data_IF_724801654451
#
_entry.id   IF_724801654451
#
_cell.length_a   1.000
_cell.length_b   1.000
_cell.length_c   1.000
_cell.angle_alpha   90.00
_cell.angle_beta   90.00
_cell.angle_gamma   90.00
#
_symmetry.space_group_name_H-M   'P 1'
#
loop_
_entity.id
_entity.type
_entity.pdbx_description
1 polymer ?
#
# COMPACT_ATOMS: atom_id res chain seq x y z
N UNK A 1 -11.94 32.41 20.49
CA UNK A 1 -11.57 32.09 21.97
C UNK A 1 -11.48 30.21 21.65
N UNK A 2 -10.40 30.22 21.93
CA UNK A 2 -9.91 28.27 21.53
C UNK A 2 -10.05 27.77 22.68
N UNK A 3 -11.25 27.59 23.57
CA UNK A 3 -11.26 26.82 24.18
C UNK A 3 -10.21 25.69 24.79
N UNK A 4 -9.15 25.96 25.59
CA UNK A 4 -8.51 24.56 25.87
C UNK A 4 -9.43 23.27 26.07
N UNK A 5 -9.43 22.58 25.56
CA UNK A 5 -10.21 21.09 26.03
C UNK A 5 -9.13 21.01 27.13
N UNK A 6 -9.98 20.56 28.33
CA UNK A 6 -9.52 19.89 29.60
C UNK A 6 -8.49 18.63 29.71
N UNK A 7 -7.20 18.77 29.40
CA UNK A 7 -6.49 17.56 29.50
C UNK A 7 -6.89 16.56 30.46
N UNK A 8 -7.32 16.97 31.85
CA UNK A 8 -7.54 16.16 33.05
C UNK A 8 -8.44 15.16 32.80
N UNK A 9 -9.50 14.85 31.58
CA UNK A 9 -10.34 13.92 31.71
C UNK A 9 -10.20 12.81 30.49
N UNK A 10 -10.09 11.65 31.22
CA UNK A 10 -9.93 10.18 30.13
C UNK A 10 -11.10 10.71 28.88
N UNK A 11 -9.85 10.19 27.97
CA UNK A 11 -10.55 10.29 26.56
C UNK A 11 -11.70 8.65 26.99
N UNK A 12 -12.72 8.90 24.72
CA UNK A 12 -13.47 8.13 25.19
C UNK A 12 -12.53 6.50 24.90
N UNK A 13 -11.51 6.75 24.17
CA UNK A 13 -10.83 5.36 24.58
C UNK A 13 -10.82 4.72 25.90
N UNK A 14 -9.62 6.04 26.51
CA UNK A 14 -9.58 5.82 27.79
C UNK A 14 -10.57 4.83 28.62
N UNK A 15 -12.04 5.38 28.71
CA UNK A 15 -12.74 5.08 29.60
C UNK A 15 -13.68 3.58 28.55
N UNK A 16 -13.42 3.63 27.76
CA UNK A 16 -13.77 2.35 27.10
C UNK A 16 -13.15 1.24 27.34
N UNK A 17 -11.90 1.11 27.28
CA UNK A 17 -11.07 0.20 27.70
C UNK A 17 -10.73 -0.26 28.82
N UNK A 18 -11.05 0.50 29.99
CA UNK A 18 -11.67 0.64 31.75
C UNK A 18 -12.68 -0.37 31.77
N UNK A 19 -14.10 0.37 30.82
CA UNK A 19 -15.06 -0.24 31.09
C UNK A 19 -15.37 -1.40 30.19
N UNK A 20 -14.34 -2.22 29.35
CA UNK A 20 -13.86 -3.48 28.71
C UNK A 20 -12.62 -4.03 30.07
N UNK A 21 -12.56 -3.57 31.39
CA UNK A 21 -11.74 -4.48 32.07
C UNK A 21 -10.15 -4.73 31.80
N UNK A 22 -9.87 -3.43 30.90
CA UNK A 22 -8.28 -3.20 30.56
C UNK A 22 -7.74 -2.84 32.04
N UNK A 23 -6.47 -2.95 32.00
CA UNK A 23 -5.53 -2.38 33.05
C UNK A 23 -5.42 -0.58 32.90
N UNK A 24 -5.21 -0.23 33.82
CA UNK A 24 -5.04 1.55 33.75
C UNK A 24 -4.07 2.02 32.41
N UNK A 25 -3.14 1.46 32.68
CA UNK A 25 -1.71 1.47 32.13
C UNK A 25 -2.35 1.18 30.64
N UNK A 26 -2.99 0.18 30.17
CA UNK A 26 -3.37 -0.31 29.17
C UNK A 26 -4.77 0.83 28.41
N UNK A 27 -5.40 1.11 29.37
CA UNK A 27 -6.50 2.50 28.88
C UNK A 27 -5.72 3.48 28.91
N UNK A 28 -4.46 4.31 29.31
CA UNK A 28 -3.66 5.11 29.55
C UNK A 28 -3.08 5.49 27.93
N UNK A 29 -2.33 4.33 27.97
CA UNK A 29 -1.57 4.88 26.36
C UNK A 29 -2.65 4.18 25.18
N UNK A 30 -4.04 3.79 25.54
CA UNK A 30 -4.87 4.42 24.35
C UNK A 30 -5.48 5.30 23.95
N UNK A 31 -5.65 6.02 24.94
CA UNK A 31 -6.04 7.48 25.61
C UNK A 31 -4.90 8.60 24.88
N UNK A 32 -3.88 8.37 25.15
CA UNK A 32 -2.47 9.29 24.52
C UNK A 32 -2.58 8.81 23.26
N UNK A 33 -3.04 7.97 22.40
CA UNK A 33 -3.06 7.88 21.30
C UNK A 33 -3.99 8.46 20.39
N UNK A 34 -5.33 8.59 21.18
CA UNK A 34 -6.42 9.26 20.67
C UNK A 34 -6.26 10.43 20.74
N UNK A 35 -5.43 11.41 21.93
CA UNK A 35 -5.27 12.40 21.70
C UNK A 35 -4.10 12.67 20.51
N UNK A 36 -3.42 12.43 20.63
CA UNK A 36 -2.71 12.52 19.22
C UNK A 36 -2.97 12.66 17.87
N UNK A 37 -4.14 11.62 17.93
CA UNK A 37 -5.03 11.61 16.65
C UNK A 37 -5.88 12.42 16.42
N UNK A 38 -6.73 13.35 17.93
CA UNK A 38 -7.41 14.50 18.18
C UNK A 38 -6.49 15.66 17.46
N UNK A 39 -5.09 15.74 18.01
CA UNK A 39 -4.10 16.88 17.53
C UNK A 39 -3.70 16.79 16.01
N UNK A 40 -3.38 15.85 15.47
CA UNK A 40 -3.05 15.01 14.08
C UNK A 40 -4.54 16.23 13.07
N UNK A 41 -5.49 15.57 13.46
CA UNK A 41 -6.69 15.90 12.81
C UNK A 41 -7.01 17.25 12.71
N UNK A 42 -6.59 18.12 14.31
CA UNK A 42 -6.62 19.64 14.82
C UNK A 42 -5.75 20.36 13.69
N UNK A 43 -4.53 19.42 13.38
CA UNK A 43 -3.29 20.24 12.29
C UNK A 43 -3.98 20.54 10.65
N UNK A 44 -4.84 19.18 10.40
CA UNK A 44 -5.35 19.02 9.14
C UNK A 44 -6.88 18.94 9.34
N UNK A 45 -7.74 19.80 9.72
CA UNK A 45 -8.88 20.55 10.04
C UNK A 45 -9.28 21.42 8.80
N UNK A 46 -8.44 22.20 8.85
CA UNK A 46 -8.78 23.02 7.73
C UNK A 46 -8.21 22.62 6.15
N UNK A 47 -7.81 21.37 6.20
CA UNK A 47 -7.62 21.14 4.86
C UNK A 47 -8.82 20.01 4.74
N UNK A 48 -9.31 19.35 5.38
CA UNK A 48 -9.85 18.05 5.53
C UNK A 48 -11.17 18.50 6.23
N UNK A 49 -12.04 19.92 5.35
CA UNK A 49 -12.78 20.73 5.93
C UNK A 49 -13.89 19.34 5.65
N UNK A 50 -15.14 18.62 6.30
CA UNK A 50 -16.27 17.73 5.88
C UNK A 50 -17.19 18.56 5.17
N UNK A 51 -17.62 20.10 5.48
CA UNK A 51 -18.20 20.83 4.72
C UNK A 51 -17.87 21.00 3.02
N UNK A 52 -16.27 20.66 2.48
CA UNK A 52 -15.61 20.10 1.34
C UNK A 52 -15.70 19.14 0.57
N UNK A 53 -16.45 17.68 0.90
CA UNK A 53 -16.79 16.67 0.62
C UNK A 53 -17.84 16.76 0.48
N UNK A 54 -18.54 16.49 -1.05
CA UNK A 54 -19.98 16.04 -0.84
C UNK A 54 -20.36 14.86 -0.94
N UNK A 55 -19.15 14.05 -0.61
CA UNK A 55 -20.01 12.29 0.24
C UNK A 55 -19.97 12.71 1.27
N UNK A 56 -18.71 12.92 2.12
CA UNK A 56 -19.33 13.28 3.76
C UNK A 56 -20.54 14.05 3.98
N UNK A 57 -21.09 15.18 3.25
CA UNK A 57 -21.98 15.70 3.57
C UNK A 57 -23.63 14.91 3.12
N UNK A 58 -23.54 14.06 1.97
CA UNK A 58 -23.98 13.24 2.19
C UNK A 58 -24.51 12.00 3.08
N UNK A 59 -23.59 12.01 3.43
CA UNK A 59 -23.62 10.88 4.79
C UNK A 59 -24.25 11.36 6.12
N UNK A 60 -23.63 12.64 6.09
CA UNK A 60 -24.14 13.29 7.73
C UNK A 60 -25.69 14.30 7.07
N UNK A 61 -26.07 14.52 6.30
CA UNK A 61 -27.43 15.46 5.69
C UNK A 61 -28.53 14.46 5.83
N UNK A 62 -28.23 13.26 5.74
CA UNK A 62 -29.34 11.91 4.99
C UNK A 62 -29.97 12.21 3.77
N UNK A 63 -29.22 13.30 3.16
CA UNK A 63 -29.45 13.15 1.58
C UNK A 63 -28.57 12.61 0.62
N UNK A 64 -29.17 11.95 0.01
CA UNK A 64 -28.06 11.26 -1.04
C UNK A 64 -28.14 11.65 -2.46
N UNK A 65 -27.31 12.74 -3.03
CA UNK A 65 -26.74 13.29 -4.25
C UNK A 65 -26.74 11.88 -5.26
N UNK A 66 -27.99 11.52 -5.74
CA UNK A 66 -27.73 10.71 -6.71
C UNK A 66 -26.65 10.61 -7.64
N UNK A 67 -27.34 12.48 -8.36
CA UNK A 67 -26.34 12.80 -9.13
C UNK A 67 -24.67 12.36 -9.07
N UNK A 68 -24.40 12.55 -7.40
CA UNK A 68 -22.97 12.08 -7.32
C UNK A 68 -22.01 10.55 -7.58
N UNK A 69 -23.04 10.18 -7.63
CA UNK A 69 -23.24 8.08 -8.26
C UNK A 69 -23.09 7.74 -8.99
N UNK A 70 -24.04 9.06 -10.06
CA UNK A 70 -24.14 8.62 -11.69
C UNK A 70 -22.12 8.57 -12.00
N UNK A 71 -22.06 7.85 -11.80
CA UNK A 71 -20.65 7.63 -13.18
C UNK A 71 -20.98 8.76 -14.26
N UNK A 72 -20.30 9.38 -14.50
CA UNK A 72 -20.14 10.37 -15.68
C UNK A 72 -19.75 9.27 -16.85
N UNK A 73 -20.49 9.26 -17.76
CA UNK A 73 -20.19 8.38 -19.45
C UNK A 73 -18.56 8.71 -19.67
N UNK A 74 -17.99 8.08 -19.13
CA UNK A 74 -16.27 8.01 -19.31
C UNK A 74 -16.39 7.10 -20.76
N UNK A 75 -15.54 7.12 -21.84
CA UNK A 75 -15.31 6.61 -23.07
C UNK A 75 -14.42 5.25 -22.55
N UNK A 76 -15.30 4.28 -22.52
CA UNK A 76 -14.24 2.76 -22.53
C UNK A 76 -12.61 2.62 -23.20
N UNK A 77 -12.13 3.59 -24.10
CA UNK A 77 -11.29 3.83 -24.93
C UNK A 77 -10.40 4.61 -23.97
N UNK A 78 -10.51 5.33 -23.36
CA UNK A 78 -9.91 6.54 -22.82
C UNK A 78 -9.26 5.67 -21.30
N UNK A 79 -9.77 4.57 -21.26
CA UNK A 79 -9.46 4.13 -19.79
C UNK A 79 -8.21 2.56 -20.15
N UNK A 80 -8.48 2.27 -21.47
CA UNK A 80 -7.47 1.48 -22.14
C UNK A 80 -5.90 1.67 -22.65
N UNK A 81 -4.91 0.68 -22.55
CA UNK A 81 -4.22 1.19 -22.61
C UNK A 81 -3.06 0.03 -23.93
N UNK A 82 -2.13 0.02 -24.76
CA UNK A 82 -1.66 -1.62 -25.26
C UNK A 82 -1.16 -2.17 -23.95
N UNK A 83 -0.14 -1.86 -23.01
CA UNK A 83 0.27 -2.46 -21.96
C UNK A 83 -0.98 -3.04 -21.19
N UNK A 84 -1.90 -2.37 -21.28
CA UNK A 84 -2.99 -3.12 -20.48
C UNK A 84 -3.61 -4.12 -21.15
N UNK A 85 -3.49 -4.30 -22.40
CA UNK A 85 -4.34 -5.14 -23.63
C UNK A 85 -3.23 -6.18 -23.35
N UNK A 86 -2.16 -5.67 -23.56
CA UNK A 86 -0.76 -6.99 -23.52
C UNK A 86 -0.48 -7.52 -22.50
N UNK A 87 -0.49 -7.17 -21.27
CA UNK A 87 -0.62 -8.01 -19.96
C UNK A 87 -2.45 -8.81 -19.65
N UNK A 88 -3.33 -8.25 -20.20
CA UNK A 88 -4.61 -9.32 -20.48
C UNK A 88 -4.16 -10.20 -21.24
N UNK A 89 -3.39 -10.40 -22.40
CA UNK A 89 -3.62 -11.30 -22.97
C UNK A 89 -2.63 -12.34 -22.57
N UNK A 90 -1.49 -11.83 -22.13
CA UNK A 90 -0.48 -12.89 -21.22
C UNK A 90 -0.64 -13.55 -20.21
N UNK A 91 -2.06 -13.30 -19.58
CA UNK A 91 -2.69 -13.93 -18.60
C UNK A 91 -3.60 -15.00 -19.08
N UNK A 92 -4.20 -14.81 -20.13
CA UNK A 92 -5.26 -15.24 -20.62
C UNK A 92 -4.66 -16.66 -21.60
N UNK A 93 -3.58 -16.30 -22.13
CA UNK A 93 -2.93 -17.53 -22.70
C UNK A 93 -2.61 -18.34 -21.55
N UNK A 94 -1.86 -18.03 -20.44
CA UNK A 94 -0.95 -19.06 -19.27
C UNK A 94 -2.38 -19.51 -18.63
N UNK A 95 -3.49 -19.08 -18.46
CA UNK A 95 -4.26 -19.40 -17.77
C UNK A 95 -5.14 -20.60 -19.01
N UNK A 96 -5.51 -20.49 -20.36
CA UNK A 96 -5.79 -21.64 -21.00
C UNK A 96 -4.87 -22.89 -21.47
N UNK A 97 -3.42 -22.26 -21.26
CA UNK A 97 -2.38 -23.36 -21.15
C UNK A 97 -2.03 -23.96 -19.83
N UNK A 98 -2.48 -23.52 -18.90
CA UNK A 98 -2.91 -24.22 -16.81
C UNK A 98 -1.33 -24.32 -16.80
N UNK A 99 -0.39 -23.03 -17.03
CA UNK A 99 1.09 -22.49 -16.73
C UNK A 99 0.97 -21.31 -16.05
N UNK A 100 -0.26 -21.36 -15.35
CA UNK A 100 -0.58 -19.99 -14.45
C UNK A 100 0.29 -20.33 -13.13
N UNK A 101 0.15 -21.01 -12.38
CA UNK A 101 1.00 -21.36 -11.26
C UNK A 101 2.23 -22.38 -11.51
N UNK A 102 2.71 -22.39 -10.54
CA UNK A 102 3.52 -23.35 -10.14
C UNK A 102 2.88 -24.32 -9.72
N UNK A 103 4.46 -25.31 -9.03
CA UNK A 103 3.86 -26.56 -8.24
C UNK A 103 3.44 -26.12 -6.86
N UNK A 104 3.91 -25.31 -6.53
CA UNK A 104 3.46 -24.63 -4.67
C UNK A 104 2.37 -23.74 -4.81
N UNK A 105 1.70 -23.41 -5.91
CA UNK A 105 0.35 -22.79 -6.30
C UNK A 105 0.53 -21.18 -6.04
N UNK A 106 1.91 -20.50 -6.68
CA UNK A 106 2.26 -19.43 -7.17
C UNK A 106 2.42 -18.98 -8.15
N UNK A 107 2.16 -18.00 -8.61
CA UNK A 107 2.10 -17.15 -9.94
C UNK A 107 4.02 -17.73 -10.52
N UNK A 108 3.56 -18.33 -11.79
CA UNK A 108 5.09 -19.15 -12.20
C UNK A 108 5.70 -17.78 -12.44
N UNK A 109 7.33 -18.14 -12.90
CA UNK A 109 8.33 -17.22 -12.99
C UNK A 109 7.97 -17.15 -14.22
N UNK A 110 7.56 -17.49 -15.31
CA UNK A 110 7.58 -17.10 -16.69
C UNK A 110 6.52 -16.40 -16.96
N UNK A 111 5.52 -16.61 -15.91
CA UNK A 111 4.03 -15.56 -15.94
C UNK A 111 4.23 -13.95 -15.68
N UNK A 112 5.42 -13.85 -14.78
CA UNK A 112 5.83 -12.92 -13.64
C UNK A 112 6.75 -12.12 -14.97
N UNK A 113 7.73 -12.80 -15.94
CA UNK A 113 8.69 -12.49 -16.79
C UNK A 113 7.38 -11.94 -17.49
N UNK A 114 6.65 -12.77 -18.78
CA UNK A 114 6.18 -12.32 -19.96
C UNK A 114 5.45 -11.29 -19.23
N UNK A 115 4.14 -10.98 -18.13
CA UNK A 115 3.87 -9.62 -17.71
C UNK A 115 5.11 -8.53 -17.57
N UNK A 116 6.25 -8.66 -16.98
CA UNK A 116 7.24 -7.97 -17.35
C UNK A 116 7.41 -7.53 -18.52
N UNK A 117 7.72 -8.00 -19.46
CA UNK A 117 7.53 -7.72 -20.91
C UNK A 117 6.54 -7.21 -21.42
N UNK A 118 5.31 -7.57 -21.02
CA UNK A 118 4.39 -6.50 -21.25
C UNK A 118 3.83 -5.47 -20.61
N UNK A 119 4.75 -4.71 -20.13
CA UNK A 119 4.81 -3.90 -19.22
C UNK A 119 3.65 -3.36 -17.61
N UNK A 120 3.53 -4.72 -17.59
CA UNK A 120 2.28 -4.88 -16.32
C UNK A 120 3.13 -4.12 -15.03
N UNK A 121 4.08 -4.30 -14.64
CA UNK A 121 4.59 -3.79 -13.41
C UNK A 121 4.64 -2.38 -13.54
N UNK A 122 4.88 -1.46 -14.48
CA UNK A 122 5.41 -0.39 -14.54
C UNK A 122 4.43 0.68 -14.93
N UNK A 123 2.37 0.23 -14.51
CA UNK A 123 1.74 1.06 -15.00
C UNK A 123 1.76 2.32 -14.18
N UNK A 124 1.89 2.68 -13.16
CA UNK A 124 1.56 4.01 -12.54
C UNK A 124 2.68 4.86 -12.38
N UNK A 125 3.91 4.18 -13.01
CA UNK A 125 4.95 4.82 -13.35
C UNK A 125 5.22 5.47 -14.49
N UNK A 126 5.74 7.16 -14.09
CA UNK A 126 6.03 7.51 -15.18
C UNK A 126 6.71 7.13 -16.45
N UNK A 127 6.72 7.81 -17.87
CA UNK A 127 7.37 7.19 -19.19
C UNK A 127 8.48 7.01 -19.22
N UNK A 128 9.36 8.24 -17.91
CA UNK A 128 10.81 8.96 -17.95
C UNK A 128 11.48 7.49 -17.39
N UNK A 129 10.95 7.13 -16.41
CA UNK A 129 11.63 6.00 -15.57
C UNK A 129 10.78 4.78 -16.46
N UNK A 130 10.91 4.32 -17.54
CA UNK A 130 10.26 3.45 -18.25
C UNK A 130 8.99 2.48 -18.11
N UNK A 131 7.68 3.32 -16.95
CA UNK A 131 6.71 3.45 -17.16
C UNK A 131 5.36 3.51 -17.99
N UNK A 132 4.94 3.14 -17.86
CA UNK A 132 3.40 3.43 -19.06
C UNK A 132 2.16 4.39 -18.46
N UNK A 133 3.10 5.18 -17.42
CA UNK A 133 2.04 6.26 -17.34
C UNK A 133 0.61 6.61 -16.77
N UNK A 134 0.23 5.19 -16.39
CA UNK A 134 -1.53 5.27 -16.40
C UNK A 134 -1.86 6.29 -15.05
N UNK A 135 -3.16 7.02 -14.93
CA UNK A 135 -3.77 7.20 -14.02
C UNK A 135 -4.60 6.53 -13.08
N UNK A 136 -4.76 6.55 -11.91
CA UNK A 136 -5.36 6.05 -11.10
C UNK A 136 -6.63 5.38 -11.67
N UNK A 137 -7.71 5.60 -12.38
CA UNK A 137 -8.55 5.35 -12.49
C UNK A 137 -8.38 4.34 -13.96
N UNK A 138 -7.09 4.41 -14.54
CA UNK A 138 -7.22 3.70 -15.85
C UNK A 138 -6.20 1.93 -14.71
N UNK A 139 -5.67 2.18 -13.99
CA UNK A 139 -4.99 1.42 -13.43
C UNK A 139 -6.13 0.43 -12.45
N UNK A 140 -7.34 1.07 -11.94
CA UNK A 140 -8.22 0.07 -11.09
C UNK A 140 -9.27 -0.56 -11.97
N UNK A 141 -9.43 0.36 -13.31
CA UNK A 141 -10.04 -0.60 -13.93
C UNK A 141 -9.72 -1.83 -14.67
N UNK A 142 -8.16 -1.50 -14.68
CA UNK A 142 -7.48 -2.54 -15.38
C UNK A 142 -7.13 -3.85 -14.38
N UNK A 143 -6.60 -3.24 -13.30
CA UNK A 143 -7.05 -4.20 -12.13
C UNK A 143 -8.46 -5.15 -11.58
N UNK A 144 -9.20 -4.05 -12.31
CA UNK A 144 -11.05 -4.89 -11.82
C UNK A 144 -10.51 -6.59 -13.34
N UNK A 145 -10.15 -5.82 -14.69
CA UNK A 145 -9.80 -7.12 -15.50
C UNK A 145 -9.29 -8.00 -15.25
N UNK A 146 -7.88 -7.52 -14.80
CA UNK A 146 -7.08 -8.39 -14.39
C UNK A 146 -7.64 -9.43 -13.30
N UNK A 147 -8.68 -9.11 -11.98
CA UNK A 147 -8.65 -9.81 -10.85
C UNK A 147 -9.86 -11.09 -11.42
N UNK A 148 -10.51 -10.56 -12.64
CA UNK A 148 -11.91 -11.71 -13.48
C UNK A 148 -11.11 -12.96 -13.69
N UNK A 149 -9.68 -12.54 -14.11
CA UNK A 149 -8.38 -13.40 -14.99
C UNK A 149 -7.95 -14.23 -13.78
N UNK A 150 -6.77 -13.64 -12.81
CA UNK A 150 -6.51 -14.09 -12.10
C UNK A 150 -6.38 -12.83 -10.82
N UNK A 151 -6.88 -13.57 -9.72
CA UNK A 151 -7.29 -12.69 -8.29
C UNK A 151 -5.66 -12.31 -8.25
N UNK A 152 -5.28 -13.45 -7.93
CA UNK A 152 -3.61 -13.32 -7.32
C UNK A 152 -2.87 -12.34 -8.35
N UNK A 153 -2.74 -12.48 -9.08
CA UNK A 153 -1.98 -10.93 -10.16
C UNK A 153 -2.29 -9.81 -9.74
N UNK A 154 -4.04 -9.40 -10.08
CA UNK A 154 -4.54 -8.61 -9.44
C UNK A 154 -3.72 -7.99 -8.14
N UNK A 155 -3.87 -8.51 -7.15
CA UNK A 155 -3.21 -8.73 -5.78
C UNK A 155 -1.90 -7.89 -5.57
N UNK A 156 -0.99 -9.07 -6.46
CA UNK A 156 0.98 -8.78 -6.88
C UNK A 156 0.47 -6.84 -7.37
N UNK A 157 -0.25 -6.75 -8.25
CA UNK A 157 0.16 -5.69 -9.23
C UNK A 157 -0.28 -4.23 -8.23
N UNK A 158 -1.46 -4.87 -7.10
CA UNK A 158 -2.15 -3.68 -6.59
C UNK A 158 -0.98 -3.39 -5.06
N UNK A 159 -0.37 -4.48 -4.53
CA UNK A 159 0.70 -3.98 -3.91
C UNK A 159 1.80 -3.34 -4.21
N UNK A 160 2.57 -3.82 -5.50
CA UNK A 160 3.66 -3.35 -6.06
C UNK A 160 3.31 -1.84 -6.47
N UNK A 161 1.83 -1.17 -7.41
CA UNK A 161 1.76 -0.27 -7.46
C UNK A 161 1.72 0.92 -6.05
N UNK A 162 0.49 0.29 -5.38
CA UNK A 162 -0.57 1.24 -4.83
C UNK A 162 0.41 1.30 -3.14
N UNK A 163 0.83 0.02 -2.59
CA UNK A 163 0.76 0.64 -1.40
C UNK A 163 1.86 -0.15 -1.37
N UNK A 164 3.26 0.01 -2.14
CA UNK A 164 4.65 -0.82 -1.69
C UNK A 164 5.36 0.62 -2.04
N UNK A 165 6.35 -0.20 -2.64
CA UNK A 165 7.83 1.38 -2.84
C UNK A 165 7.28 2.33 -3.77
N UNK A 166 6.39 1.92 -4.79
CA UNK A 166 6.40 2.74 -5.93
C UNK A 166 5.34 4.43 -5.70
N UNK A 167 4.29 4.04 -5.22
CA UNK A 167 4.03 5.56 -5.05
C UNK A 167 4.73 6.57 -3.63
N UNK A 168 4.94 5.89 -2.61
CA UNK A 168 6.18 6.56 -1.79
C UNK A 168 7.27 7.02 -2.26
N UNK A 169 7.96 6.36 -3.80
CA UNK A 169 8.95 6.56 -4.07
C UNK A 169 8.75 7.76 -5.11
N UNK A 170 7.24 7.80 -5.90
CA UNK A 170 7.18 8.98 -6.95
C UNK A 170 6.93 9.75 -6.55
N UNK A 171 6.17 10.01 -5.48
CA UNK A 171 5.32 11.24 -4.89
C UNK A 171 6.40 11.77 -3.82
N UNK A 172 7.42 10.96 -3.05
CA UNK A 172 8.25 11.58 -1.75
C UNK A 172 9.89 11.41 -2.11
N UNK A 173 9.66 10.80 -2.97
CA UNK A 173 11.39 10.61 -3.19
C UNK A 173 12.07 11.57 -3.55
N UNK A 174 14.21 11.48 -3.41
CA UNK A 174 14.28 12.34 -4.35
C UNK A 174 14.87 12.06 -5.54
N UNK A 175 14.90 13.08 -6.48
CA UNK A 175 14.87 12.77 -8.32
C UNK A 175 16.31 11.84 -7.94
N UNK A 176 16.97 11.74 -7.33
CA UNK A 176 18.27 10.53 -7.28
C UNK A 176 17.40 9.33 -6.58
N UNK A 177 16.61 8.78 -5.91
CA UNK A 177 16.16 7.96 -5.53
C UNK A 177 14.65 7.45 -6.09
N UNK A 178 14.60 8.68 -7.32
CA UNK A 178 13.21 8.06 -8.45
C UNK A 178 14.14 7.66 -9.54
N UNK A 179 15.55 8.20 -9.66
CA UNK A 179 16.14 7.57 -11.16
C UNK A 179 16.79 6.28 -10.65
N UNK A 180 16.54 5.90 -9.68
CA UNK A 180 17.26 5.10 -9.15
C UNK A 180 16.86 3.35 -8.65
N UNK A 181 15.32 3.75 -8.60
CA UNK A 181 14.14 2.75 -8.05
C UNK A 181 13.68 2.44 -9.62
N UNK A 182 13.10 3.59 -9.60
CA UNK A 182 11.36 3.58 -10.09
C UNK A 182 12.01 2.81 -11.69
N UNK A 183 12.84 2.78 -12.40
CA UNK A 183 13.32 2.04 -13.89
C UNK A 183 13.25 0.53 -13.31
N UNK A 184 13.80 -0.18 -12.47
CA UNK A 184 13.92 -1.67 -12.01
C UNK A 184 12.59 -1.71 -11.30
N UNK A 185 11.60 -0.93 -10.96
CA UNK A 185 10.34 -1.45 -10.52
C UNK A 185 9.41 -1.12 -11.51
N UNK A 186 9.30 -0.29 -12.60
CA UNK A 186 8.91 -0.30 -14.03
C UNK A 186 8.89 -1.67 -14.73
N UNK A 187 10.33 -2.02 -14.60
CA UNK A 187 10.78 -3.05 -15.37
C UNK A 187 10.35 -4.90 -14.72
N UNK A 188 9.92 -4.52 -13.49
CA UNK A 188 9.27 -6.13 -12.96
C UNK A 188 10.82 -6.75 -12.61
N UNK A 189 12.19 -5.96 -12.70
CA UNK A 189 13.58 -6.32 -12.12
C UNK A 189 12.97 -6.62 -11.01
N UNK A 190 12.76 -5.31 -10.24
CA UNK A 190 12.61 -5.44 -8.60
C UNK A 190 11.43 -5.12 -8.10
N UNK A 191 10.38 -6.26 -7.30
CA UNK A 191 8.54 -5.57 -7.34
C UNK A 191 9.06 -5.43 -5.65
N UNK A 192 7.99 -4.20 -5.38
CA UNK A 192 8.03 -3.43 -4.13
C UNK A 192 6.79 -4.31 -2.76
N UNK A 193 7.56 -4.60 -1.60
CA UNK A 193 6.13 -5.01 -0.99
C UNK A 193 5.94 -4.40 0.10
N UNK A 194 4.78 -4.08 0.90
CA UNK A 194 4.76 -3.18 2.25
C UNK A 194 4.78 -4.34 3.84
N UNK A 195 6.19 -3.95 4.10
CA UNK A 195 6.20 -5.17 5.37
C UNK A 195 5.93 -4.30 6.79
N UNK A 196 4.16 -4.56 7.11
CA UNK A 196 3.88 -3.64 8.24
C UNK A 196 3.50 -4.78 9.37
N UNK A 197 2.66 -5.63 9.32
CA UNK A 197 1.88 -6.64 10.06
C UNK A 197 2.97 -7.17 10.81
N UNK A 198 2.96 -7.79 12.13
CA UNK A 198 3.84 -8.50 12.80
C UNK A 198 3.08 -9.81 13.55
N UNK A 199 3.71 -10.53 14.26
CA UNK A 199 3.02 -11.43 14.68
C UNK A 199 1.69 -11.27 16.18
N UNK A 200 2.02 -9.93 16.68
CA UNK A 200 1.65 -9.37 17.53
C UNK A 200 0.83 -8.16 17.17
N UNK A 201 1.10 -7.51 16.13
CA UNK A 201 0.85 -6.00 15.47
C UNK A 201 0.19 -6.32 14.03
N UNK A 202 -1.44 -6.10 13.80
CA UNK A 202 -1.85 -6.26 12.65
C UNK A 202 -3.14 -4.74 12.77
N UNK A 203 -4.49 -5.07 13.12
CA UNK A 203 -4.80 -3.53 13.92
C UNK A 203 -4.22 -2.50 14.20
N UNK A 204 -3.87 -3.24 15.53
CA UNK A 204 -3.24 -2.35 16.59
C UNK A 204 -1.74 -2.24 15.95
N UNK A 205 -1.14 -1.05 15.53
CA UNK A 205 0.25 -0.64 14.68
C UNK A 205 0.69 0.12 16.00
N UNK A 206 0.63 0.40 17.13
CA UNK A 206 1.40 0.94 18.18
C UNK A 206 1.76 -0.63 18.98
N UNK A 207 1.71 -1.71 18.59
CA UNK A 207 2.01 -2.84 19.40
C UNK A 207 3.33 -3.47 18.35
N UNK A 208 3.79 -2.62 17.05
CA UNK A 208 4.79 -2.67 16.65
C UNK A 208 6.29 -3.32 17.63
N UNK A 209 7.12 -4.15 17.29
CA UNK A 209 8.27 -4.58 18.00
C UNK A 209 9.44 -4.30 17.06
N UNK A 210 9.12 -4.19 15.80
CA UNK A 210 10.97 -3.93 15.22
C UNK A 210 11.23 -2.66 15.63
N UNK A 211 12.57 -2.73 15.78
CA UNK A 211 13.37 -1.50 15.98
C UNK A 211 14.32 -1.39 14.95
N UNK A 212 14.77 -0.28 14.93
CA UNK A 212 15.68 0.13 13.75
C UNK A 212 16.92 1.25 14.76
N UNK A 213 18.09 0.58 14.99
CA UNK A 213 19.03 1.42 15.61
C UNK A 213 20.36 1.49 14.98
N UNK A 214 20.40 2.51 15.14
CA UNK A 214 21.65 3.43 14.55
C UNK A 214 22.92 2.87 14.78
N UNK A 215 23.96 2.46 13.87
CA UNK A 215 25.50 1.83 14.36
C UNK A 215 26.44 2.31 13.03
N UNK A 216 26.71 3.03 13.35
CA UNK A 216 27.84 4.31 12.32
C UNK A 216 27.02 4.96 11.51
N UNK A 217 27.12 4.40 10.33
CA UNK A 217 26.48 5.03 9.29
C UNK A 217 25.50 3.99 8.59
N UNK A 218 24.85 3.16 9.51
CA UNK A 218 23.89 2.33 9.12
C UNK A 218 23.01 2.06 10.14
N UNK A 219 21.53 1.84 9.67
CA UNK A 219 20.55 1.11 10.93
C UNK A 219 20.48 -0.42 10.30
N UNK A 220 20.46 -1.15 11.95
CA UNK A 220 20.91 -2.40 12.06
C UNK A 220 19.04 -2.64 12.38
N UNK A 221 18.08 -3.53 11.99
CA UNK A 221 16.69 -3.81 12.09
C UNK A 221 16.54 -5.09 12.83
N UNK A 222 16.16 -4.79 13.49
CA UNK A 222 15.23 -6.04 14.54
C UNK A 222 14.13 -6.08 14.63
N UNK A 223 13.59 -7.66 14.16
CA UNK A 223 11.87 -8.06 14.37
C UNK A 223 12.12 -8.44 13.32
N UNK A 224 10.31 -9.27 13.58
CA UNK A 224 9.61 -10.09 12.83
C UNK A 224 8.69 -9.36 11.90
N UNK A 225 8.35 -9.72 10.71
CA UNK A 225 7.29 -9.44 9.73
C UNK A 225 6.24 -10.51 9.22
N UNK A 226 5.11 -10.59 9.23
CA UNK A 226 4.10 -11.73 8.41
C UNK A 226 3.26 -10.79 7.72
N UNK A 227 3.15 -12.07 6.47
CA UNK A 227 2.08 -11.54 5.38
C UNK A 227 2.31 -10.94 4.55
N UNK A 228 3.70 -10.56 4.39
CA UNK A 228 4.13 -9.74 3.22
C UNK A 228 4.32 -9.91 1.75
N UNK A 229 3.08 -9.62 1.24
CA UNK A 229 2.91 -9.72 -0.31
C UNK A 229 4.21 -9.20 -1.42
N UNK A 230 4.81 -9.75 -2.29
CA UNK A 230 5.53 -9.66 -2.83
C UNK A 230 7.23 -9.96 -2.03
N UNK A 231 7.20 -10.48 -1.31
CA UNK A 231 8.53 -10.65 -0.62
C UNK A 231 8.95 -11.86 -0.63
N UNK A 232 8.73 -12.41 -1.76
CA UNK A 232 9.19 -13.36 -2.20
C UNK A 232 10.71 -13.14 -3.25
N UNK A 233 11.86 -12.91 -2.85
CA UNK A 233 12.84 -12.57 -3.46
C UNK A 233 13.85 -12.61 -1.97
N UNK A 234 15.27 -12.65 -2.13
CA UNK A 234 16.44 -12.22 -1.70
C UNK A 234 16.67 -11.04 -1.92
N UNK A 235 16.59 -10.41 -3.45
CA UNK A 235 16.89 -9.37 -3.69
C UNK A 235 15.76 -8.41 -3.98
N UNK A 236 14.87 -8.32 -3.48
CA UNK A 236 13.94 -6.82 -2.87
C UNK A 236 13.94 -6.63 -2.01
N UNK A 237 14.61 -6.63 -1.29
CA UNK A 237 14.91 -6.39 0.51
C UNK A 237 16.83 -5.91 0.32
N UNK A 238 17.39 -6.29 0.02
CA UNK A 238 18.98 -5.82 -0.16
C UNK A 238 18.65 -4.93 -1.38
N UNK A 239 18.27 -4.39 -2.09
CA UNK A 239 18.24 -3.49 -3.54
C UNK A 239 17.46 -2.11 -2.73
N UNK A 240 16.84 -2.26 -2.36
CA UNK A 240 16.07 -0.83 -1.27
C UNK A 240 17.00 -0.65 -0.52
N UNK A 241 17.59 -0.89 0.37
CA UNK A 241 19.20 -1.07 1.22
C UNK A 241 19.89 -0.77 0.86
N UNK A 242 20.80 -0.81 -0.54
CA UNK A 242 22.30 -0.39 -0.93
C UNK A 242 22.65 0.98 -0.45
N UNK A 243 21.88 1.68 0.27
CA UNK A 243 22.10 3.05 1.12
C UNK A 243 21.95 2.80 2.82
N UNK A 244 20.80 1.75 2.77
CA UNK A 244 20.76 1.59 4.36
C UNK A 244 21.08 0.05 4.34
N UNK A 245 22.37 -0.18 4.40
CA UNK A 245 22.85 -1.40 4.61
C UNK A 245 22.00 -1.80 6.22
N UNK A 246 21.61 -2.99 5.81
CA UNK A 246 20.39 -3.42 7.05
C UNK A 246 20.80 -4.83 6.72
N UNK A 247 20.54 -5.75 8.00
CA UNK A 247 20.94 -6.49 8.65
C UNK A 247 19.80 -7.14 8.70
N UNK A 248 18.94 -7.87 7.92
CA UNK A 248 17.85 -8.32 8.55
C UNK A 248 17.82 -9.89 8.27
N UNK A 249 17.95 -10.35 9.29
CA UNK A 249 17.46 -11.90 9.54
C UNK A 249 16.32 -12.40 9.58
N UNK A 250 15.74 -12.74 8.57
CA UNK A 250 14.19 -13.31 8.05
C UNK A 250 14.26 -14.92 8.63
N UNK A 251 13.51 -15.11 9.58
CA UNK A 251 13.32 -16.42 9.68
C UNK A 251 11.27 -16.83 9.39
N UNK A 252 12.15 -17.66 8.49
CA UNK A 252 10.56 -18.13 7.55
C UNK A 252 10.30 -19.48 8.89
N UNK A 253 8.94 -19.06 9.35
CA UNK A 253 8.21 -20.39 10.11
C UNK A 253 7.47 -20.32 8.98
N UNK A 254 7.54 -22.32 9.04
CA UNK A 254 7.49 -22.66 7.82
C UNK A 254 5.79 -23.43 8.52
#
# INVERSE_FOLDING_TARGET
MTGLKDDSKASFAETAMQLAGKTEEEAKRTGAVDRVDDQVEALFAPQYKTSNSPVHRAVWDAKVPIELFSTPKIDPASLDMEAMRASIDVLRKHKAAGTMMDDKGKVSDQVMQDLAKAGYWGMLIETKYGGQGADVRQFMNFLTRVATIEPTAAGLASVHGCIGAVDPVRYFGSEDQKNRLLPDLASGKALSAFALTEPQAGSDLTALKTTATLQGDHYVINGEKLFITNAIGQDCWSRMLDRWQTCCSYSQAA
#
